data_IF_157332360362
#
_entry.id   IF_157332360362
#
_cell.length_a   1.000
_cell.length_b   1.000
_cell.length_c   1.000
_cell.angle_alpha   90.00
_cell.angle_beta   90.00
_cell.angle_gamma   90.00
#
_symmetry.space_group_name_H-M   'P 1'
#
loop_
_entity.id
_entity.type
_entity.pdbx_description
1 polymer ?
#
# COMPACT_ATOMS: atom_id res chain seq x y z
N UNK A 1 -57.75 -75.02 -69.51
CA UNK A 1 -57.21 -74.55 -68.70
C UNK A 1 -55.75 -73.71 -69.36
N UNK A 2 -55.49 -73.43 -70.21
CA UNK A 2 -54.54 -72.82 -70.71
C UNK A 2 -54.61 -71.35 -71.84
N UNK A 3 -55.83 -71.04 -72.17
CA UNK A 3 -56.07 -69.30 -72.17
C UNK A 3 -56.65 -68.23 -71.32
N UNK A 4 -56.36 -69.14 -70.07
CA UNK A 4 -56.74 -68.07 -68.92
C UNK A 4 -55.37 -67.10 -68.97
N UNK A 5 -53.89 -68.18 -69.46
CA UNK A 5 -52.67 -67.25 -69.51
C UNK A 5 -52.65 -66.29 -70.28
N UNK A 6 -53.04 -66.61 -71.05
CA UNK A 6 -52.92 -65.95 -72.46
C UNK A 6 -53.60 -64.53 -72.62
N UNK A 7 -54.38 -64.27 -71.98
CA UNK A 7 -55.27 -63.25 -71.38
C UNK A 7 -55.09 -62.65 -70.05
N UNK A 8 -53.65 -63.39 -69.59
CA UNK A 8 -53.98 -62.61 -68.21
C UNK A 8 -53.68 -60.65 -68.96
N UNK A 9 -54.33 -59.80 -68.50
CA UNK A 9 -54.47 -58.42 -68.71
C UNK A 9 -52.64 -57.95 -68.20
N UNK A 10 -51.45 -58.38 -68.86
CA UNK A 10 -50.58 -58.15 -68.61
C UNK A 10 -49.80 -57.16 -69.97
N UNK A 11 -50.40 -56.12 -69.79
CA UNK A 11 -49.93 -55.19 -70.56
C UNK A 11 -48.46 -54.99 -70.43
N UNK A 12 -47.75 -55.22 -70.91
CA UNK A 12 -45.90 -55.23 -70.32
C UNK A 12 -45.65 -53.91 -71.27
N UNK A 13 -46.50 -52.49 -71.55
CA UNK A 13 -46.33 -51.23 -71.69
C UNK A 13 -47.14 -50.36 -70.32
N UNK A 14 -47.92 -51.34 -69.83
CA UNK A 14 -48.25 -50.41 -68.83
C UNK A 14 -47.21 -50.79 -68.12
N UNK A 15 -46.66 -51.97 -67.64
CA UNK A 15 -45.91 -52.14 -66.40
C UNK A 15 -44.64 -51.41 -66.61
N UNK A 16 -43.82 -51.25 -67.96
CA UNK A 16 -42.90 -51.07 -68.38
C UNK A 16 -43.35 -49.27 -67.81
N UNK A 17 -44.24 -48.44 -68.27
CA UNK A 17 -44.75 -47.40 -67.93
C UNK A 17 -44.58 -47.15 -66.11
N UNK A 18 -45.09 -47.75 -65.58
CA UNK A 18 -44.89 -47.81 -64.11
C UNK A 18 -43.86 -47.93 -63.50
N UNK A 19 -42.82 -48.70 -64.19
CA UNK A 19 -41.73 -48.95 -63.95
C UNK A 19 -40.70 -47.68 -64.15
N UNK A 20 -41.03 -47.01 -65.39
CA UNK A 20 -40.19 -45.98 -65.53
C UNK A 20 -40.59 -44.52 -64.31
N UNK A 21 -41.97 -44.79 -64.25
CA UNK A 21 -42.66 -43.82 -63.27
C UNK A 21 -42.08 -43.85 -62.19
N UNK A 22 -42.23 -45.44 -61.68
CA UNK A 22 -41.36 -45.85 -60.13
C UNK A 22 -40.00 -45.15 -60.15
N UNK A 23 -39.48 -45.13 -61.00
CA UNK A 23 -37.81 -44.82 -61.11
C UNK A 23 -37.75 -43.39 -60.98
N UNK A 24 -38.64 -42.62 -62.11
CA UNK A 24 -38.44 -41.32 -62.29
C UNK A 24 -38.82 -40.08 -60.20
N UNK A 25 -39.83 -41.31 -59.70
CA UNK A 25 -40.08 -40.53 -58.20
C UNK A 25 -38.54 -41.15 -57.34
N UNK A 26 -38.20 -42.42 -57.75
CA UNK A 26 -37.61 -42.75 -57.05
C UNK A 26 -36.07 -41.92 -57.18
N UNK A 27 -35.50 -41.45 -58.33
CA UNK A 27 -34.57 -40.73 -58.57
C UNK A 27 -34.50 -38.83 -58.23
N UNK A 28 -36.26 -38.66 -58.11
CA UNK A 28 -36.17 -37.35 -57.69
C UNK A 28 -36.00 -37.54 -55.82
N UNK A 29 -36.89 -38.26 -55.24
CA UNK A 29 -36.84 -38.41 -53.89
C UNK A 29 -34.98 -39.05 -53.47
N UNK A 30 -34.32 -39.43 -54.37
CA UNK A 30 -33.06 -39.72 -53.88
C UNK A 30 -32.48 -38.44 -54.02
N UNK A 31 -32.24 -37.71 -54.95
CA UNK A 31 -31.42 -36.43 -55.32
C UNK A 31 -32.40 -35.17 -54.23
N UNK A 32 -33.56 -35.59 -53.75
CA UNK A 32 -34.22 -33.90 -53.42
C UNK A 32 -34.49 -34.31 -51.69
N UNK A 33 -34.99 -35.52 -51.34
CA UNK A 33 -35.49 -36.34 -49.72
C UNK A 33 -33.95 -36.37 -49.16
N UNK A 34 -33.46 -37.16 -49.75
CA UNK A 34 -32.24 -37.79 -48.41
C UNK A 34 -30.74 -36.89 -48.41
N UNK A 35 -30.72 -35.91 -49.10
CA UNK A 35 -29.82 -35.20 -48.99
C UNK A 35 -30.32 -33.91 -47.90
N UNK A 36 -31.19 -33.63 -47.83
CA UNK A 36 -31.55 -32.65 -46.64
C UNK A 36 -32.46 -33.17 -45.15
N UNK A 37 -32.54 -35.00 -45.54
CA UNK A 37 -32.12 -35.18 -44.30
C UNK A 37 -31.48 -35.89 -43.54
N UNK A 38 -29.92 -35.80 -44.40
CA UNK A 38 -28.76 -36.11 -44.02
C UNK A 38 -27.84 -34.84 -43.34
N UNK A 39 -28.44 -34.12 -43.85
CA UNK A 39 -27.74 -32.26 -43.49
C UNK A 39 -28.67 -32.34 -42.35
N UNK A 40 -29.92 -32.55 -41.61
CA UNK A 40 -30.69 -31.83 -40.67
C UNK A 40 -30.19 -32.77 -39.77
N UNK A 41 -30.10 -34.30 -40.10
CA UNK A 41 -29.37 -35.47 -38.95
C UNK A 41 -28.05 -34.99 -38.60
N UNK A 42 -26.69 -34.53 -39.01
CA UNK A 42 -25.63 -34.16 -38.90
C UNK A 42 -25.20 -32.87 -38.37
N UNK A 43 -26.18 -32.17 -38.68
CA UNK A 43 -26.47 -30.68 -37.93
C UNK A 43 -26.93 -31.19 -36.52
N UNK A 44 -27.69 -31.73 -36.49
CA UNK A 44 -28.63 -32.19 -35.16
C UNK A 44 -26.92 -32.83 -34.50
N UNK A 45 -26.58 -33.87 -34.63
CA UNK A 45 -25.50 -34.20 -34.13
C UNK A 45 -24.21 -33.39 -34.10
N UNK A 46 -23.73 -32.47 -34.50
CA UNK A 46 -22.60 -31.65 -34.56
C UNK A 46 -23.35 -30.61 -33.26
N UNK A 47 -24.51 -30.10 -33.06
CA UNK A 47 -25.12 -29.40 -32.47
C UNK A 47 -25.06 -29.68 -30.96
N UNK A 48 -25.26 -30.97 -30.84
CA UNK A 48 -24.86 -31.78 -29.73
C UNK A 48 -23.75 -32.18 -29.39
N UNK A 49 -22.79 -32.13 -30.22
CA UNK A 49 -21.56 -32.70 -29.71
C UNK A 49 -20.83 -31.20 -29.37
N UNK A 50 -20.77 -30.38 -30.14
CA UNK A 50 -20.75 -28.70 -29.49
C UNK A 50 -21.36 -28.36 -28.71
N UNK A 51 -22.18 -28.64 -28.10
CA UNK A 51 -22.86 -28.45 -26.81
C UNK A 51 -22.07 -29.25 -25.76
N UNK A 52 -22.19 -30.56 -25.98
CA UNK A 52 -21.25 -31.32 -24.72
C UNK A 52 -19.76 -30.84 -24.37
N UNK A 53 -19.22 -30.54 -25.98
CA UNK A 53 -17.50 -29.60 -25.63
C UNK A 53 -17.67 -28.56 -24.86
N UNK A 54 -18.49 -27.97 -25.13
CA UNK A 54 -18.91 -26.19 -24.49
C UNK A 54 -19.34 -26.46 -23.09
N UNK A 55 -20.01 -27.53 -22.51
CA UNK A 55 -20.68 -27.67 -20.89
C UNK A 55 -18.81 -28.44 -20.44
N UNK A 56 -18.48 -29.35 -21.36
CA UNK A 56 -17.39 -29.68 -20.54
C UNK A 56 -16.05 -28.57 -20.39
N UNK A 57 -16.09 -27.96 -20.95
CA UNK A 57 -14.51 -26.96 -21.42
C UNK A 57 -15.39 -25.65 -20.21
N UNK A 58 -16.49 -25.31 -20.22
CA UNK A 58 -17.30 -24.43 -19.24
C UNK A 58 -17.02 -25.17 -17.34
N UNK A 59 -17.40 -26.57 -17.76
CA UNK A 59 -16.85 -26.90 -16.14
C UNK A 59 -15.73 -26.85 -15.71
N UNK A 60 -14.79 -27.24 -17.01
CA UNK A 60 -13.38 -26.95 -16.52
C UNK A 60 -12.80 -25.66 -15.93
N UNK A 61 -13.19 -24.69 -16.69
CA UNK A 61 -12.99 -23.64 -16.48
C UNK A 61 -13.12 -23.09 -15.22
N UNK A 62 -14.48 -22.93 -15.31
CA UNK A 62 -15.01 -22.96 -13.59
C UNK A 62 -13.99 -23.67 -12.57
N UNK A 63 -13.76 -24.74 -13.03
CA UNK A 63 -13.28 -25.69 -11.36
C UNK A 63 -11.85 -24.73 -11.57
N UNK A 64 -10.93 -24.90 -12.50
CA UNK A 64 -9.57 -23.71 -13.00
C UNK A 64 -9.63 -22.58 -12.13
N UNK A 65 -10.74 -21.41 -12.47
CA UNK A 65 -11.28 -20.15 -11.83
C UNK A 65 -11.26 -20.45 -10.15
N UNK A 66 -12.02 -20.92 -9.88
CA UNK A 66 -12.27 -21.51 -8.10
C UNK A 66 -10.81 -22.03 -7.69
N UNK A 67 -9.80 -22.87 -8.54
CA UNK A 67 -8.55 -22.99 -7.60
C UNK A 67 -7.87 -21.74 -7.57
N UNK A 68 -7.79 -20.80 -8.86
CA UNK A 68 -6.90 -19.68 -9.06
C UNK A 68 -7.49 -18.85 -8.16
N UNK A 69 -9.14 -18.86 -8.03
CA UNK A 69 -9.50 -17.51 -6.90
C UNK A 69 -9.05 -18.14 -5.97
N UNK A 70 -8.87 -19.60 -4.86
CA UNK A 70 -8.39 -19.43 -4.08
C UNK A 70 -6.49 -19.49 -3.82
N UNK A 71 -6.22 -19.53 -4.79
CA UNK A 71 -4.96 -19.88 -4.46
C UNK A 71 -4.66 -17.98 -4.60
N UNK A 72 -5.22 -17.10 -5.35
CA UNK A 72 -5.18 -15.62 -5.03
C UNK A 72 -5.42 -15.35 -3.62
N UNK A 73 -6.64 -15.68 -3.02
CA UNK A 73 -7.06 -15.62 -1.75
C UNK A 73 -6.06 -16.08 -0.85
N UNK A 74 -5.35 -16.87 -0.80
CA UNK A 74 -4.61 -17.45 0.37
C UNK A 74 -2.92 -17.11 -0.06
N UNK A 75 -2.85 -16.59 -1.14
CA UNK A 75 -1.49 -15.58 -1.24
C UNK A 75 -1.76 -14.11 -0.60
N UNK A 76 -2.97 -13.10 -1.01
CA UNK A 76 -3.53 -12.12 -0.34
C UNK A 76 -3.23 -12.06 0.93
N UNK A 77 -3.78 -13.02 1.69
CA UNK A 77 -3.52 -13.41 3.23
C UNK A 77 -2.22 -13.24 3.74
N UNK A 78 -1.65 -14.29 2.94
CA UNK A 78 -0.29 -14.35 3.34
C UNK A 78 0.53 -13.04 3.14
N UNK A 79 0.35 -12.03 1.97
CA UNK A 79 0.90 -10.61 1.98
C UNK A 79 0.29 -9.77 2.53
N UNK A 80 -0.81 -9.47 3.08
CA UNK A 80 -1.46 -8.93 3.94
C UNK A 80 -0.60 -9.12 5.81
N UNK A 81 -0.81 -10.45 5.93
CA UNK A 81 -0.10 -10.52 7.12
C UNK A 81 1.00 -9.96 7.18
N UNK A 82 2.10 -10.35 6.46
CA UNK A 82 3.57 -10.36 5.96
C UNK A 82 3.35 -8.41 5.81
N UNK A 83 2.49 -7.69 5.36
CA UNK A 83 2.81 -6.58 5.16
C UNK A 83 2.32 -5.62 6.97
N UNK A 84 1.60 -6.57 7.70
CA UNK A 84 1.34 -6.03 8.52
C UNK A 84 2.63 -6.37 9.73
N UNK A 85 3.06 -7.16 9.59
CA UNK A 85 4.48 -7.79 10.47
C UNK A 85 5.52 -6.82 10.19
N UNK A 86 5.57 -6.59 9.15
CA UNK A 86 6.71 -5.25 8.37
C UNK A 86 6.31 -4.35 8.69
N UNK A 87 5.36 -3.48 8.79
CA UNK A 87 4.63 -2.52 9.56
C UNK A 87 4.72 -2.24 10.91
N UNK A 88 4.38 -3.22 12.09
CA UNK A 88 4.49 -3.45 13.21
C UNK A 88 6.13 -3.41 13.75
N UNK A 89 6.90 -3.75 12.84
CA UNK A 89 8.72 -3.93 13.11
C UNK A 89 9.11 -2.80 12.87
N UNK A 90 8.51 -1.92 11.76
CA UNK A 90 8.80 -0.73 11.45
C UNK A 90 8.61 0.67 12.27
N UNK A 91 7.58 0.23 12.58
CA UNK A 91 6.69 1.15 14.08
C UNK A 91 7.42 0.93 15.01
N UNK A 92 7.94 -0.46 15.54
CA UNK A 92 8.54 -0.30 16.79
C UNK A 92 10.19 -0.02 16.83
N UNK A 93 10.52 0.16 15.44
CA UNK A 93 11.90 0.75 15.33
C UNK A 93 11.97 1.88 15.19
N UNK A 94 10.94 2.46 14.50
CA UNK A 94 10.99 4.25 14.63
C UNK A 94 10.30 4.33 15.86
N UNK A 95 9.49 3.61 16.99
CA UNK A 95 9.22 4.06 18.09
C UNK A 95 10.75 4.20 18.79
N UNK A 96 11.54 2.76 19.00
CA UNK A 96 12.78 2.93 19.62
C UNK A 96 13.78 4.45 19.45
N UNK A 97 13.52 4.25 17.78
CA UNK A 97 15.10 5.61 17.07
C UNK A 97 14.09 6.57 18.03
N UNK A 98 13.33 7.02 17.87
CA UNK A 98 12.61 8.66 18.42
C UNK A 98 13.02 8.60 19.74
N UNK A 99 12.59 7.45 20.69
CA UNK A 99 12.99 7.77 22.24
C UNK A 99 14.70 7.70 22.43
N UNK A 100 15.16 7.30 21.65
CA UNK A 100 16.69 7.26 22.08
C UNK A 100 17.28 8.56 21.25
N UNK A 101 16.86 9.04 20.07
CA UNK A 101 17.19 10.79 19.86
C UNK A 101 16.21 11.47 20.73
N UNK A 102 15.18 11.54 21.31
CA UNK A 102 14.90 12.15 22.54
C UNK A 102 15.63 11.90 23.22
N UNK A 103 16.47 11.14 23.94
CA UNK A 103 16.93 10.95 25.29
C UNK A 103 18.33 11.47 25.11
N UNK A 104 19.32 11.56 23.92
CA UNK A 104 20.64 12.10 23.58
C UNK A 104 20.09 13.65 23.24
N UNK A 105 18.98 14.27 22.97
CA UNK A 105 18.72 15.55 22.70
C UNK A 105 18.32 15.97 24.37
N UNK A 106 17.60 15.40 25.22
CA UNK A 106 17.30 15.50 26.55
C UNK A 106 18.76 16.13 26.98
N UNK A 107 19.79 14.53 27.45
CA UNK A 107 21.07 14.87 27.14
C UNK A 107 21.78 16.40 27.11
N UNK A 108 21.95 16.51 25.96
CA UNK A 108 22.78 17.67 25.35
C UNK A 108 22.21 18.94 25.90
N UNK A 109 20.51 19.13 25.92
CA UNK A 109 20.06 19.94 26.64
C UNK A 109 20.37 20.67 27.70
N UNK A 110 20.33 19.61 28.81
CA UNK A 110 20.57 19.46 29.97
C UNK A 110 22.73 19.72 30.24
N UNK A 111 23.36 19.34 29.18
CA UNK A 111 24.61 19.64 29.13
C UNK A 111 24.65 21.47 28.61
N UNK A 112 24.16 21.33 28.00
CA UNK A 112 23.93 23.08 27.40
C UNK A 112 23.66 24.15 28.90
N UNK A 113 22.41 23.83 28.97
CA UNK A 113 22.00 24.04 30.13
C UNK A 113 23.14 23.96 31.51
N UNK A 114 23.48 23.20 32.10
CA UNK A 114 24.38 22.94 32.99
C UNK A 114 25.57 23.84 32.71
N UNK A 115 26.48 23.82 31.66
CA UNK A 115 27.21 25.10 31.10
C UNK A 115 26.87 26.39 31.12
N UNK A 116 25.51 26.71 31.05
CA UNK A 116 24.96 27.62 30.88
C UNK A 116 25.05 28.58 32.59
N UNK A 117 24.49 27.68 33.26
CA UNK A 117 24.27 27.62 34.89
C UNK A 117 25.80 27.94 35.30
N UNK A 118 27.01 27.27 35.10
CA UNK A 118 27.84 28.03 35.13
C UNK A 118 28.67 29.11 35.23
N UNK A 119 28.19 29.32 33.98
CA UNK A 119 28.64 30.99 33.70
C UNK A 119 27.96 32.04 34.30
N UNK A 120 26.54 32.15 34.33
CA UNK A 120 25.89 32.62 34.84
C UNK A 120 26.02 32.57 36.54
N UNK A 121 26.70 31.87 37.29
CA UNK A 121 27.18 31.86 38.50
C UNK A 121 28.38 32.81 38.59
N UNK A 122 29.50 33.14 37.57
CA UNK A 122 30.71 33.27 37.64
C UNK A 122 30.32 34.57 37.12
N UNK A 123 29.60 34.91 36.19
CA UNK A 123 28.86 36.31 36.17
C UNK A 123 28.20 37.18 37.37
N UNK A 124 27.40 36.49 38.00
CA UNK A 124 26.79 37.08 39.01
C UNK A 124 27.94 36.98 40.67
N UNK A 125 28.87 36.43 40.82
CA UNK A 125 29.81 36.31 41.71
C UNK A 125 30.91 37.84 41.23
N UNK A 126 31.16 37.92 39.60
CA UNK A 126 31.82 39.11 39.60
C UNK A 126 31.22 40.77 39.75
N UNK A 127 29.69 40.31 39.44
CA UNK A 127 28.86 41.22 39.81
C UNK A 127 28.68 41.53 41.08
N UNK A 128 28.81 40.61 41.84
CA UNK A 128 28.76 41.08 43.72
C UNK A 128 29.80 41.56 44.56
N UNK A 129 31.41 40.97 43.51
CA UNK A 129 32.37 41.70 43.70
C UNK A 129 32.62 42.72 43.26
N UNK A 130 32.28 43.47 42.51
CA UNK A 130 32.26 44.95 41.91
C UNK A 130 31.17 45.19 43.05
N UNK A 131 29.94 44.75 43.17
CA UNK A 131 29.21 45.60 44.31
C UNK A 131 29.90 45.76 45.91
N UNK A 132 30.41 44.83 46.03
CA UNK A 132 31.28 44.90 47.23
C UNK A 132 32.49 46.02 47.58
N UNK A 133 32.83 45.62 46.35
CA UNK A 133 34.01 47.17 46.11
C UNK A 133 33.27 48.50 46.58
N UNK A 134 32.32 48.89 45.53
CA UNK A 134 31.38 49.92 45.41
C UNK A 134 31.04 50.53 46.74
N UNK A 135 30.69 49.56 47.46
CA UNK A 135 30.01 49.90 48.92
C UNK A 135 31.35 50.05 50.06
N UNK A 136 32.09 49.31 50.04
CA UNK A 136 33.35 49.64 50.69
C UNK A 136 34.36 50.62 50.45
N UNK A 137 34.26 51.48 49.26
CA UNK A 137 34.76 52.67 48.79
C UNK A 137 34.02 53.86 49.32
N UNK A 138 32.50 53.53 48.92
CA UNK A 138 31.34 54.05 49.95
C UNK A 138 31.52 54.56 51.52
N UNK A 139 31.86 53.15 52.07
CA UNK A 139 32.06 53.20 53.65
C UNK A 139 33.10 54.32 53.67
N UNK A 140 34.81 53.68 53.44
CA UNK A 140 35.78 53.95 53.34
C UNK A 140 35.72 55.52 53.16
N UNK A 141 34.90 56.07 52.04
CA UNK A 141 35.00 57.82 51.72
C UNK A 141 33.87 58.21 53.19
N UNK A 142 32.59 57.44 53.97
CA UNK A 142 32.01 58.17 54.42
C UNK A 142 33.00 58.37 55.68
N UNK A 143 33.95 56.95 56.14
CA UNK A 143 34.64 57.32 57.61
C UNK A 143 35.65 57.90 57.15
N UNK A 144 36.26 58.25 56.36
CA UNK A 144 37.28 59.66 56.00
C UNK A 144 36.32 60.69 56.09
N UNK A 145 35.43 61.12 55.87
CA UNK A 145 34.81 62.40 55.67
C UNK A 145 34.74 62.44 57.14
N UNK A 146 34.12 61.54 58.08
CA UNK A 146 33.83 61.26 59.80
C UNK A 146 34.96 61.80 60.41
N UNK A 147 36.25 61.47 59.92
CA UNK A 147 37.60 61.62 60.68
C UNK A 147 38.38 62.57 60.53
N UNK A 148 38.10 62.68 59.32
CA UNK A 148 38.84 64.07 59.05
C UNK A 148 38.39 65.48 59.52
N UNK A 149 36.97 65.39 59.91
CA UNK A 149 35.71 66.57 60.56
C UNK A 149 36.00 66.15 62.08
N UNK A 150 36.79 65.35 62.66
CA UNK A 150 36.79 64.99 64.55
C UNK A 150 37.91 66.09 64.24
N UNK A 151 39.49 65.61 63.64
CA UNK A 151 40.95 65.97 64.12
C UNK A 151 41.93 66.49 63.60
N UNK A 152 41.54 66.14 62.18
CA UNK A 152 42.65 66.22 61.15
C UNK A 152 42.50 67.42 60.10
N UNK A 153 41.48 68.52 60.10
CA UNK A 153 41.29 68.91 58.89
C UNK A 153 42.10 70.32 58.90
N UNK A 154 42.44 70.44 60.04
CA UNK A 154 43.79 71.75 60.50
C UNK A 154 44.73 71.42 60.05
N UNK A 155 45.62 70.30 59.97
CA UNK A 155 46.60 69.28 60.33
C UNK A 155 47.18 69.09 59.10
N UNK A 156 46.36 69.03 58.02
CA UNK A 156 46.75 68.57 56.75
C UNK A 156 46.99 69.87 55.63
N UNK A 157 45.77 70.93 56.29
CA UNK A 157 46.31 72.16 55.45
C UNK A 157 47.71 72.65 55.69
N UNK A 158 47.78 72.73 57.02
CA UNK A 158 49.47 73.26 57.47
C UNK A 158 50.47 72.58 56.69
N UNK A 159 50.23 71.46 56.39
CA UNK A 159 51.57 70.51 55.49
C UNK A 159 51.19 70.38 54.14
N UNK A 160 50.30 70.76 53.70
CA UNK A 160 50.32 71.20 52.03
C UNK A 160 50.42 72.69 51.98
N UNK A 161 50.32 73.94 53.15
CA UNK A 161 50.80 75.29 52.82
C UNK A 161 52.12 75.19 53.12
N UNK A 162 52.95 74.38 53.79
CA UNK A 162 54.32 74.14 54.09
C UNK A 162 55.45 73.88 53.27
N UNK A 163 54.39 73.06 51.97
CA UNK A 163 55.19 72.36 50.97
C UNK A 163 54.92 73.35 49.56
N UNK A 164 54.66 74.59 49.49
CA UNK A 164 54.53 75.42 48.86
C UNK A 164 55.36 76.65 49.12
#
# INVERSE_FOLDING_TARGET
>A
MLEILGNIGFDWHIALANIANFLIIFFVLKKFAFGPIKKVIAERANRIQEGLDNATRAETALTMAGEERSRVLAKAETEATDVIASAKKSGDALVLASKNAAEREAEEILAKTRARLIREQKEMEMAVNEKIVDTVLLGVTKVLQEEVNQERGEKIIKKFLAQS
#
